data_IF_438934671018
#
_entry.id   IF_438934671018
#
_cell.length_a   1.000
_cell.length_b   1.000
_cell.length_c   1.000
_cell.angle_alpha   90.00
_cell.angle_beta   90.00
_cell.angle_gamma   90.00
#
_symmetry.space_group_name_H-M   'P 1'
#
loop_
_entity.id
_entity.type
_entity.pdbx_description
1 polymer ?
#
# COMPACT_ATOMS: atom_id res chain seq x y z
N UNK A 1 -8.81 0.77 -13.16
CA UNK A 1 -10.07 0.78 -12.70
C UNK A 1 -10.37 2.24 -13.65
N UNK A 2 -11.44 2.51 -13.94
CA UNK A 2 -11.92 3.80 -15.65
C UNK A 2 -12.34 4.80 -15.15
N UNK A 3 -11.92 6.09 -14.84
CA UNK A 3 -12.92 7.20 -14.43
C UNK A 3 -13.07 7.36 -13.19
N UNK A 4 -12.58 6.17 -12.53
CA UNK A 4 -12.84 5.74 -10.79
C UNK A 4 -11.97 5.76 -9.92
N UNK A 5 -11.88 6.06 -8.66
CA UNK A 5 -11.08 5.92 -7.62
C UNK A 5 -11.86 5.59 -6.50
N UNK A 6 -10.95 5.10 -5.38
CA UNK A 6 -11.58 4.37 -4.15
C UNK A 6 -11.24 4.98 -3.22
N UNK A 7 -11.10 5.34 -1.77
CA UNK A 7 -10.59 5.12 -0.60
C UNK A 7 -11.33 4.61 0.77
N UNK A 8 -10.58 4.24 1.31
CA UNK A 8 -11.23 3.39 2.47
C UNK A 8 -11.36 4.33 3.68
N UNK A 9 -12.43 4.58 4.41
CA UNK A 9 -12.52 6.12 5.47
C UNK A 9 -12.35 4.52 6.88
N UNK A 10 -12.19 3.51 6.59
CA UNK A 10 -12.00 2.76 8.34
C UNK A 10 -10.92 2.29 8.70
N UNK A 11 -10.00 2.22 7.80
CA UNK A 11 -9.01 1.64 8.25
C UNK A 11 -7.57 1.68 6.74
N UNK A 12 -6.42 0.84 7.30
CA UNK A 12 -5.29 1.12 6.18
C UNK A 12 -5.21 -0.29 5.48
N UNK A 13 -5.09 -0.19 4.26
CA UNK A 13 -5.06 -1.81 3.28
C UNK A 13 -3.63 -1.83 3.54
N UNK A 14 -3.19 -3.66 3.73
CA UNK A 14 -1.74 -4.03 3.10
C UNK A 14 -2.40 -4.69 2.18
N UNK A 15 -1.90 -4.20 0.95
CA UNK A 15 -2.27 -5.47 -0.23
C UNK A 15 -0.72 -6.38 -0.87
N UNK A 16 -1.64 -7.47 -1.43
CA UNK A 16 -0.29 -8.47 -1.41
C UNK A 16 -1.05 -9.34 -2.66
N UNK A 17 -0.29 -8.57 -3.80
CA UNK A 17 -0.36 -9.17 -5.20
C UNK A 17 0.19 -10.59 -4.98
N UNK A 18 -1.12 -11.50 -6.02
CA UNK A 18 -0.63 -12.92 -6.27
C UNK A 18 -0.29 -13.17 -7.88
N UNK A 19 -1.21 -12.96 -8.30
CA UNK A 19 -0.91 -12.84 -9.97
C UNK A 19 -1.79 -11.35 -10.75
N UNK A 20 -0.80 -11.30 -11.04
CA UNK A 20 -1.13 -10.09 -12.23
C UNK A 20 -0.36 -8.42 -11.34
N UNK A 21 0.27 -7.85 -12.44
CA UNK A 21 1.26 -6.29 -11.70
C UNK A 21 -0.41 -5.50 -11.69
N UNK A 22 -0.16 -5.14 -10.36
CA UNK A 22 -0.94 -3.59 -10.12
C UNK A 22 -0.05 -2.19 -10.30
N UNK A 23 -1.20 -1.65 -11.40
CA UNK A 23 -0.46 0.10 -11.34
C UNK A 23 -1.29 0.58 -10.72
N UNK A 24 -0.78 1.19 -9.54
CA UNK A 24 -1.54 1.90 -8.41
C UNK A 24 -1.68 3.40 -9.17
N UNK A 25 -2.60 4.44 -9.32
CA UNK A 25 -2.36 5.42 -8.68
C UNK A 25 -3.01 6.20 -7.74
N UNK A 26 -2.25 7.24 -6.87
CA UNK A 26 -2.42 7.45 -5.82
C UNK A 26 -2.53 9.40 -5.83
N UNK A 27 -3.05 10.03 -5.22
CA UNK A 27 -2.72 11.48 -4.61
C UNK A 27 -1.12 12.26 -4.42
N UNK A 28 -0.25 10.73 -4.20
CA UNK A 28 1.04 11.62 -3.81
C UNK A 28 1.81 10.52 -5.11
N UNK A 29 1.15 10.40 -5.93
CA UNK A 29 1.96 9.84 -7.59
C UNK A 29 1.62 8.03 -7.69
N UNK A 30 2.38 7.55 -8.44
CA UNK A 30 2.35 6.46 -9.07
C UNK A 30 3.20 5.07 -8.50
N UNK A 31 2.89 4.15 -8.63
CA UNK A 31 2.99 2.98 -7.81
C UNK A 31 2.57 1.80 -8.44
N UNK A 32 4.46 1.14 -9.21
CA UNK A 32 3.79 -0.55 -9.96
C UNK A 32 4.08 -1.15 -8.49
N UNK A 33 2.94 -2.35 -8.67
CA UNK A 33 3.34 -3.31 -7.48
C UNK A 33 3.11 -4.84 -8.21
N UNK A 34 4.36 -5.29 -8.38
CA UNK A 34 4.49 -6.66 -8.45
C UNK A 34 4.04 -7.88 -7.67
N UNK A 35 3.79 -8.99 -8.06
CA UNK A 35 4.01 -10.32 -7.66
C UNK A 35 5.15 -10.62 -6.65
N UNK A 36 5.39 -10.55 -5.33
CA UNK A 36 6.45 -10.79 -4.67
C UNK A 36 6.80 -9.31 -4.26
N UNK A 37 5.88 -8.43 -4.07
CA UNK A 37 6.17 -6.95 -3.85
C UNK A 37 4.52 -6.87 -2.83
N UNK A 38 4.57 -6.04 -1.73
CA UNK A 38 3.58 -5.52 -0.94
C UNK A 38 3.33 -3.97 -1.49
N UNK A 39 2.43 -3.25 -1.12
CA UNK A 39 2.01 -2.09 -1.06
C UNK A 39 0.96 -1.76 0.55
N UNK A 40 1.14 -0.62 1.00
CA UNK A 40 -0.19 -0.14 1.90
C UNK A 40 -0.26 1.35 1.56
N UNK A 41 -2.00 1.34 1.42
CA UNK A 41 -2.46 2.21 1.08
C UNK A 41 -3.31 2.45 2.74
N UNK A 42 -2.66 4.05 3.47
CA UNK A 42 -3.49 4.44 4.34
C UNK A 42 -5.00 4.66 4.56
N UNK A 43 -5.65 5.08 5.39
CA UNK A 43 -7.02 5.35 5.56
C UNK A 43 -6.89 6.75 4.89
N UNK A 44 -8.24 6.65 4.23
CA UNK A 44 -8.79 8.48 4.08
C UNK A 44 -7.68 7.99 2.30
N UNK A 45 -6.92 7.83 2.02
CA UNK A 45 -5.98 7.96 0.47
C UNK A 45 -6.72 7.65 -0.67
N UNK A 46 -6.78 8.54 -1.64
CA UNK A 46 -7.64 8.03 -2.87
C UNK A 46 -6.81 7.18 -3.84
N UNK A 47 -7.04 6.38 -4.22
CA UNK A 47 -6.54 5.69 -5.42
C UNK A 47 -7.26 5.03 -6.22
N UNK A 48 -6.56 4.54 -6.99
CA UNK A 48 -7.13 3.73 -8.53
C UNK A 48 -6.33 2.42 -8.94
N UNK A 49 -6.68 1.23 -9.36
CA UNK A 49 -5.99 0.42 -9.27
C UNK A 49 -6.17 -0.20 -10.96
N UNK A 50 -5.25 -0.30 -12.23
CA UNK A 50 -5.23 -0.08 -13.47
C UNK A 50 -4.32 -1.61 -13.74
N UNK A 51 -4.78 -2.55 -14.41
CA UNK A 51 -4.39 -4.03 -14.68
C UNK A 51 -4.45 -4.16 -15.97
N UNK A 52 -3.61 -5.33 -16.32
CA UNK A 52 -3.41 -5.68 -17.77
C UNK A 52 -4.09 -7.03 -18.23
N UNK A 53 -4.93 -7.86 -17.08
CA UNK A 53 -5.28 -8.92 -17.63
C UNK A 53 -6.10 -9.25 -15.94
N UNK A 54 -6.18 -10.80 -15.97
CA UNK A 54 -6.75 -11.82 -14.89
C UNK A 54 -6.10 -11.51 -13.65
N UNK A 55 -6.21 -10.36 -12.69
CA UNK A 55 -5.18 -10.06 -10.95
C UNK A 55 -5.92 -11.10 -10.14
N UNK A 56 -5.46 -11.13 -9.27
CA UNK A 56 -5.58 -11.66 -7.56
C UNK A 56 -4.72 -11.51 -6.97
N UNK A 57 -5.31 -11.11 -5.37
CA UNK A 57 -3.98 -10.79 -4.05
C UNK A 57 -4.93 -10.73 -2.94
N UNK A 58 -4.51 -10.71 -1.83
CA UNK A 58 -4.85 -10.61 -0.84
C UNK A 58 -4.73 -9.04 -0.21
N UNK A 59 -5.79 -8.45 0.85
CA UNK A 59 -5.57 -7.83 1.47
C UNK A 59 -5.92 -8.05 2.26
N UNK A 60 -4.87 -7.32 3.57
CA UNK A 60 -5.07 -7.23 5.24
C UNK A 60 -5.83 -5.66 5.30
N UNK A 61 -6.85 -5.86 5.95
CA UNK A 61 -7.35 -4.42 6.55
C UNK A 61 -7.08 -4.63 8.10
N UNK A 62 -6.74 -3.26 8.64
CA UNK A 62 -6.63 -2.66 9.78
C UNK A 62 -7.45 -1.41 10.10
N UNK A 63 -8.31 -1.50 11.21
CA UNK A 63 -9.11 -0.33 11.90
C UNK A 63 -8.37 0.75 12.91
N UNK A 64 -7.52 0.44 13.25
CA UNK A 64 -7.09 0.52 14.97
C UNK A 64 -5.66 1.63 14.99
N UNK A 65 -5.05 0.82 13.76
CA UNK A 65 -3.80 1.41 13.81
C UNK A 65 -3.13 1.29 12.10
N UNK A 66 -1.65 1.73 12.49
CA UNK A 66 -1.46 2.08 11.38
C UNK A 66 -0.26 1.11 11.08
N UNK A 67 0.53 0.28 9.90
CA UNK A 67 1.42 -0.81 10.19
C UNK A 67 2.67 0.22 10.70
N UNK A 68 2.97 -0.68 11.21
CA UNK A 68 4.52 -0.52 11.74
C UNK A 68 6.04 -1.44 11.98
N UNK A 69 7.01 -1.15 10.97
CA UNK A 69 8.27 -1.52 11.65
C UNK A 69 8.33 -2.37 12.99
N UNK A 70 8.30 -3.92 13.33
CA UNK A 70 8.15 -4.00 14.65
C UNK A 70 9.61 -3.66 15.47
N UNK A 71 9.99 -3.81 17.11
CA UNK A 71 11.27 -3.53 17.39
C UNK A 71 11.89 -4.97 17.35
N UNK A 72 12.99 -4.68 16.71
CA UNK A 72 14.30 -5.68 16.48
C UNK A 72 14.89 -6.64 17.62
N UNK A 73 14.71 -5.63 19.08
CA UNK A 73 14.94 -6.12 20.20
C UNK A 73 17.05 -6.99 19.78
N UNK A 74 17.02 -8.11 20.36
CA UNK A 74 18.35 -8.65 20.15
C UNK A 74 19.26 -8.68 18.94
N UNK A 75 18.18 -8.76 17.51
CA UNK A 75 18.58 -8.26 16.64
C UNK A 75 19.42 -6.78 16.33
N UNK A 76 19.35 -5.98 17.03
CA UNK A 76 19.74 -4.67 17.34
C UNK A 76 19.62 -3.71 16.30
N UNK A 77 20.57 -3.47 15.28
CA UNK A 77 19.82 -2.01 14.58
C UNK A 77 19.49 -2.02 12.71
N UNK A 78 19.56 -3.45 12.39
CA UNK A 78 19.67 -3.76 11.43
C UNK A 78 19.35 -5.50 11.33
N UNK A 79 18.23 -5.43 10.46
CA UNK A 79 17.42 -6.97 9.76
C UNK A 79 15.89 -6.98 9.72
N UNK A 80 15.03 -8.06 9.43
CA UNK A 80 14.71 -7.86 9.06
C UNK A 80 13.80 -7.33 7.81
N UNK A 81 12.88 -6.14 7.57
CA UNK A 81 12.56 -5.49 6.49
C UNK A 81 13.24 -4.08 6.97
N UNK A 82 14.43 -3.55 6.46
CA UNK A 82 15.18 -2.10 6.39
C UNK A 82 14.42 -1.16 5.96
N UNK A 83 14.28 -0.01 7.25
CA UNK A 83 13.56 1.09 6.74
C UNK A 83 14.19 1.77 5.27
N UNK A 84 15.17 1.38 5.02
CA UNK A 84 15.51 2.15 3.50
C UNK A 84 14.91 1.27 2.22
N UNK A 85 14.43 0.23 2.77
CA UNK A 85 13.78 -1.12 0.83
C UNK A 85 12.00 -0.36 1.19
N UNK A 86 11.45 0.46 1.93
CA UNK A 86 10.35 0.92 1.84
C UNK A 86 10.59 1.94 0.73
N UNK A 87 9.90 2.04 -0.35
CA UNK A 87 9.73 2.83 -1.30
C UNK A 87 8.64 3.68 -1.31
N UNK A 88 8.39 4.92 -1.48
CA UNK A 88 7.35 6.05 -1.67
C UNK A 88 7.27 6.35 -3.12
N UNK A 89 6.04 6.71 -3.96
CA UNK A 89 6.04 7.60 -5.42
C UNK A 89 6.26 8.79 -4.86
N UNK A 90 7.10 9.28 -6.13
CA UNK A 90 7.50 10.59 -6.31
C UNK A 90 6.01 11.23 -6.56
N UNK A 91 6.11 12.06 -5.92
CA UNK A 91 4.52 13.79 -6.69
C UNK A 91 4.13 13.45 -8.34
N UNK A 92 3.23 13.35 -8.61
CA UNK A 92 2.59 12.74 -9.89
C UNK A 92 0.96 13.63 -9.73
N UNK A 93 0.58 13.93 -11.09
CA UNK A 93 -0.61 14.84 -11.34
C UNK A 93 -0.97 15.37 -12.61
N UNK A 94 -2.36 14.62 -12.34
CA UNK A 94 -2.50 15.06 -14.13
C UNK A 94 -4.30 16.07 -13.95
N UNK A 95 -4.11 17.08 -14.86
CA UNK A 95 -5.03 18.18 -15.13
C UNK A 95 -5.97 17.56 -15.79
N UNK A 96 -7.05 16.83 -15.77
CA UNK A 96 -7.76 16.42 -16.35
C UNK A 96 -9.39 15.91 -15.80
N UNK A 97 -10.24 17.33 -16.67
CA UNK A 97 -11.68 17.38 -16.47
C UNK A 97 -12.39 16.18 -16.84
N UNK A 98 -13.16 15.48 -15.98
CA UNK A 98 -13.95 14.24 -16.29
C UNK A 98 -15.27 14.59 -15.85
N UNK A 99 -16.23 14.74 -16.62
CA UNK A 99 -17.93 14.66 -16.10
C UNK A 99 -18.01 13.63 -15.48
N UNK A 100 -18.36 13.28 -14.15
CA UNK A 100 -19.18 12.05 -13.53
C UNK A 100 -17.87 10.91 -13.26
N UNK A 101 -16.54 11.81 -13.10
CA UNK A 101 -15.50 10.82 -12.05
C UNK A 101 -16.03 10.53 -10.99
N UNK A 102 -16.13 9.06 -10.89
CA UNK A 102 -16.53 8.18 -9.72
C UNK A 102 -15.84 7.86 -8.68
N UNK A 103 -16.09 8.54 -7.28
CA UNK A 103 -14.99 8.56 -6.18
C UNK A 103 -16.06 7.33 -4.92
N UNK A 104 -15.53 6.24 -4.93
CA UNK A 104 -16.16 5.24 -4.33
C UNK A 104 -15.38 4.97 -2.70
N UNK A 105 -16.40 5.52 -1.94
CA UNK A 105 -15.76 5.39 -0.34
C UNK A 105 -15.99 4.29 0.42
N UNK A 106 -15.45 3.18 0.93
CA UNK A 106 -15.94 2.35 2.07
C UNK A 106 -15.59 3.28 3.42
N UNK A 107 -17.24 3.40 3.88
CA UNK A 107 -17.37 3.67 5.44
C UNK A 107 -18.23 2.99 6.29
N UNK A 108 -17.47 2.83 7.18
CA UNK A 108 -18.57 1.65 8.46
C UNK A 108 -18.74 0.59 7.66
N UNK A 109 -17.96 -0.12 6.73
CA UNK A 109 -17.95 -0.95 6.15
C UNK A 109 -18.82 -1.78 4.88
N UNK A 110 -19.58 -0.12 4.52
CA UNK A 110 -20.43 0.37 3.38
C UNK A 110 -20.01 1.03 2.37
N UNK A 111 -20.23 0.88 0.89
CA UNK A 111 -19.91 1.15 -0.07
C UNK A 111 -20.50 2.82 -0.22
N UNK A 112 -20.15 4.03 -0.39
CA UNK A 112 -20.71 4.86 -0.57
C UNK A 112 -20.38 5.75 -1.66
N UNK A 113 -20.49 6.43 -2.83
CA UNK A 113 -20.42 6.67 -3.97
C UNK A 113 -20.83 8.65 -4.53
N UNK A 114 -19.73 9.33 -4.52
CA UNK A 114 -19.51 10.69 -4.99
C UNK A 114 -19.53 10.82 -6.31
N UNK A 115 -19.96 11.59 -7.41
CA UNK A 115 -19.09 12.30 -8.40
C UNK A 115 -18.85 13.48 -8.57
N UNK A 116 -17.49 13.81 -9.45
CA UNK A 116 -16.86 14.88 -9.62
C UNK A 116 -16.64 15.16 -10.85
N UNK A 117 -16.39 16.79 -10.78
CA UNK A 117 -16.05 17.18 -12.79
C UNK A 117 -14.72 17.15 -13.00
N UNK A 118 -13.84 16.23 -12.27
CA UNK A 118 -12.06 15.95 -12.46
C UNK A 118 -11.35 15.21 -11.87
N UNK A 119 -10.32 14.89 -12.42
CA UNK A 119 -9.48 13.54 -11.72
C UNK A 119 -9.32 13.83 -9.89
N UNK A 120 -9.42 13.01 -9.26
CA UNK A 120 -8.53 13.60 -8.11
C UNK A 120 -7.49 13.52 -7.32
N UNK A 121 -6.69 13.20 -8.72
CA UNK A 121 -4.80 12.86 -8.80
C UNK A 121 -4.31 14.19 -9.15
N UNK A 122 -4.70 15.31 -8.71
CA UNK A 122 -4.75 16.42 -8.94
C UNK A 122 -3.40 17.21 -7.70
N UNK A 123 -2.97 16.46 -7.36
CA UNK A 123 -1.69 16.89 -6.25
C UNK A 123 -0.64 17.45 -7.13
N UNK A 124 -0.45 18.83 -7.15
CA UNK A 124 1.07 19.03 -7.85
C UNK A 124 2.53 18.72 -7.31
N UNK A 125 1.92 18.67 -5.81
CA UNK A 125 3.12 18.09 -4.88
C UNK A 125 3.26 18.54 -3.49
N UNK A 126 3.92 17.49 -2.50
CA UNK A 126 3.12 17.14 -1.30
C UNK A 126 4.45 16.92 -0.21
N UNK A 127 4.60 16.95 1.02
CA UNK A 127 5.53 17.03 1.90
C UNK A 127 4.25 16.37 2.94
N UNK A 128 5.22 15.25 3.59
CA UNK A 128 4.86 14.50 4.92
C UNK A 128 5.48 13.57 5.36
N UNK A 129 4.90 12.79 6.29
CA UNK A 129 5.66 11.23 6.84
C UNK A 129 3.77 10.18 5.99
N UNK A 130 2.96 10.78 6.26
CA UNK A 130 1.69 10.25 5.87
C UNK A 130 1.63 9.92 4.26
N UNK A 131 2.18 8.67 4.22
CA UNK A 131 2.76 8.17 2.66
C UNK A 131 2.05 6.95 2.22
N UNK A 132 1.33 6.69 1.11
CA UNK A 132 1.80 5.55 0.46
C UNK A 132 3.24 4.75 -0.19
N UNK A 133 3.13 3.26 0.51
CA UNK A 133 4.56 3.03 0.16
C UNK A 133 4.46 1.83 0.02
N UNK A 134 5.44 0.87 -0.51
CA UNK A 134 5.60 -0.48 -1.35
C UNK A 134 7.23 -1.33 -0.60
N UNK A 135 7.06 -2.34 -1.19
CA UNK A 135 8.17 -3.27 -0.49
C UNK A 135 8.40 -4.32 -0.87
N UNK A 136 9.72 -4.26 -1.44
CA UNK A 136 10.16 -5.85 -1.79
C UNK A 136 10.75 -7.05 -0.97
N UNK A 137 9.43 -8.18 -0.99
CA UNK A 137 9.81 -9.33 -0.31
C UNK A 137 11.17 -10.34 -0.12
N UNK A 138 11.68 -9.96 -1.45
CA UNK A 138 13.08 -10.34 -1.78
C UNK A 138 14.15 -9.90 -1.15
N UNK A 139 14.13 -8.85 -0.53
CA UNK A 139 14.84 -7.67 -0.01
C UNK A 139 15.11 -8.17 1.96
N UNK A 140 13.95 -9.28 2.05
CA UNK A 140 13.41 -9.06 3.51
C UNK A 140 15.19 -10.36 3.84
N UNK A 141 15.57 -9.22 5.06
CA UNK A 141 17.10 -10.32 5.99
C UNK A 141 16.17 -11.12 6.77
N UNK A 142 16.45 -12.34 6.45
CA UNK A 142 16.00 -13.76 7.38
C UNK A 142 16.94 -13.72 8.55
N UNK A 143 16.40 -13.68 9.08
CA UNK A 143 17.08 -14.45 10.59
C UNK A 143 16.42 -15.33 11.07
N UNK A 144 17.14 -16.31 11.56
CA UNK A 144 16.56 -18.19 11.80
C UNK A 144 17.83 -18.56 12.47
N UNK A 145 17.43 -19.52 13.57
CA UNK A 145 18.47 -19.92 13.76
C UNK A 145 20.03 -21.08 13.26
N UNK A 146 20.79 -20.67 13.71
CA UNK A 146 22.00 -20.92 12.89
C UNK A 146 22.44 -22.38 12.97
N UNK A 147 22.19 -22.97 14.79
CA UNK A 147 23.15 -23.86 15.63
C UNK A 147 21.52 -25.32 15.31
N UNK A 148 20.81 -25.29 16.34
CA UNK A 148 19.85 -26.17 16.50
C UNK A 148 18.82 -25.78 16.65
N UNK A 149 17.57 -26.51 17.24
CA UNK A 149 15.96 -26.25 16.97
C UNK A 149 15.34 -24.90 16.13
N UNK A 150 13.88 -24.95 16.45
CA UNK A 150 13.11 -24.16 15.38
C UNK A 150 12.88 -22.36 16.26
N UNK A 151 13.82 -21.34 14.73
CA UNK A 151 12.76 -20.20 15.38
C UNK A 151 11.75 -20.12 15.65
N UNK A 152 11.09 -19.22 16.50
CA UNK A 152 9.25 -19.30 16.51
C UNK A 152 9.03 -18.44 14.98
N UNK A 153 8.03 -18.04 14.64
CA UNK A 153 7.73 -17.86 13.12
C UNK A 153 7.29 -16.26 13.26
N UNK A 154 7.61 -15.97 15.02
CA UNK A 154 7.57 -14.04 14.84
C UNK A 154 8.96 -13.76 14.52
N UNK A 155 9.97 -14.50 14.47
CA UNK A 155 11.49 -14.09 13.74
C UNK A 155 11.57 -13.87 12.32
N UNK A 156 10.21 -14.04 11.73
CA UNK A 156 9.88 -13.49 10.46
C UNK A 156 8.85 -12.16 10.06
N UNK A 157 8.52 -11.83 11.70
CA UNK A 157 7.72 -10.88 10.94
C UNK A 157 8.30 -9.40 10.42
N UNK A 158 7.77 -8.98 9.35
CA UNK A 158 7.95 -8.22 8.31
C UNK A 158 6.96 -6.79 8.72
N UNK A 159 5.72 -6.95 9.97
CA UNK A 159 5.36 -5.36 10.35
C UNK A 159 4.67 -6.22 11.61
N UNK A 160 3.78 -5.47 12.33
CA UNK A 160 3.09 -5.53 13.28
C UNK A 160 1.57 -4.45 12.62
#
# INVERSE_FOLDING_TARGET
MKDKCFYNADGDFLIVPQQGVLDITTEFGKMRVEPNEICVIQQGMRFSVSVSGSTRGYILEVFAAHFQLPYLGPIGANGLANPRDFLCPVAWYEDKDVKGYQVVSKFQGHLFQAEQNHSPFDVVGWHGSYVPYKYNLALFMVVNAVQFDHCETACLNSWV
#
